data_IF_246383226798
#
_entry.id   IF_246383226798
#
_cell.length_a   1.000
_cell.length_b   1.000
_cell.length_c   1.000
_cell.angle_alpha   90.00
_cell.angle_beta   90.00
_cell.angle_gamma   90.00
#
_symmetry.space_group_name_H-M   'P 1'
#
loop_
_entity.id
_entity.type
_entity.pdbx_description
1 polymer ?
#
# COMPACT_ATOMS: atom_id res chain seq x y z
N UNK A 1 -12.81 8.11 -9.14
CA UNK A 1 -12.46 6.92 -8.83
C UNK A 1 -12.21 7.05 -6.81
N UNK A 2 -12.83 5.89 -6.31
CA UNK A 2 -12.69 5.98 -5.03
C UNK A 2 -11.37 5.33 -5.25
N UNK A 3 -10.03 5.59 -4.74
CA UNK A 3 -9.13 5.50 -3.82
C UNK A 3 -8.59 5.21 -2.69
N UNK A 4 -8.66 4.10 -1.80
CA UNK A 4 -7.67 3.71 -1.04
C UNK A 4 -6.61 4.22 -0.80
N UNK A 5 -6.12 4.63 0.15
CA UNK A 5 -4.66 4.67 0.91
C UNK A 5 -4.29 4.54 1.97
N UNK A 6 -3.40 3.69 1.74
CA UNK A 6 -2.99 2.89 2.92
C UNK A 6 -1.77 3.86 3.37
N UNK A 7 -1.54 3.98 4.76
CA UNK A 7 -0.46 4.29 5.44
C UNK A 7 0.25 3.81 6.57
N UNK A 8 1.15 3.41 6.67
CA UNK A 8 2.08 2.95 8.05
C UNK A 8 3.27 3.35 8.22
N UNK A 9 3.15 4.64 9.13
CA UNK A 9 4.07 5.34 10.75
C UNK A 9 3.44 5.45 11.35
N UNK A 10 3.66 4.82 12.60
CA UNK A 10 3.92 5.50 14.48
C UNK A 10 3.88 6.90 14.32
N UNK A 11 4.58 7.63 14.06
CA UNK A 11 5.32 8.51 14.51
C UNK A 11 4.05 9.96 13.42
N UNK A 12 3.17 10.69 14.09
CA UNK A 12 2.37 11.87 13.03
C UNK A 12 3.18 13.25 12.38
N UNK A 13 4.57 13.59 13.46
CA UNK A 13 5.60 14.01 12.89
C UNK A 13 6.38 13.92 12.24
N UNK A 14 6.21 12.26 11.21
CA UNK A 14 7.11 11.85 10.00
C UNK A 14 6.73 12.43 8.84
N UNK A 15 8.52 12.42 8.52
CA UNK A 15 7.89 12.67 6.62
C UNK A 15 6.74 11.92 6.09
N UNK A 16 6.48 10.47 6.48
CA UNK A 16 5.98 9.57 5.67
C UNK A 16 4.55 10.08 5.97
N UNK A 17 4.35 10.58 7.27
CA UNK A 17 2.55 11.30 7.77
C UNK A 17 2.73 12.67 6.64
N UNK A 18 3.43 13.45 6.57
CA UNK A 18 3.60 14.66 5.65
C UNK A 18 3.07 14.07 4.30
N UNK A 19 3.95 13.05 4.13
CA UNK A 19 3.50 12.73 2.65
C UNK A 19 2.28 12.21 2.11
N UNK A 20 1.94 11.28 3.62
CA UNK A 20 0.33 10.79 3.36
C UNK A 20 -0.44 11.86 3.13
N UNK A 21 -0.82 12.75 4.07
CA UNK A 21 -1.51 13.87 3.86
C UNK A 21 -1.50 14.36 2.26
N UNK A 22 -0.56 15.45 1.74
CA UNK A 22 -0.20 15.62 0.71
C UNK A 22 -0.65 14.87 -0.48
N UNK A 23 -0.78 13.25 -0.27
CA UNK A 23 -0.95 12.53 -1.03
C UNK A 23 -2.48 12.45 -1.13
N UNK A 24 -2.99 12.31 -0.31
CA UNK A 24 -4.85 12.33 0.47
C UNK A 24 -5.38 13.97 -0.51
N UNK A 25 -4.66 15.14 -0.29
CA UNK A 25 -4.75 16.41 -0.53
C UNK A 25 -5.02 16.39 -2.09
N UNK A 26 -3.98 16.13 -2.60
CA UNK A 26 -3.59 15.86 -3.86
C UNK A 26 -4.63 14.67 -5.17
N UNK A 27 -4.96 14.09 -4.25
CA UNK A 27 -5.79 13.16 -4.88
C UNK A 27 -7.21 13.80 -4.74
N UNK A 28 -8.03 13.94 -3.51
CA UNK A 28 -9.25 15.03 -3.60
C UNK A 28 -9.09 16.21 -4.57
N UNK A 29 -8.05 16.87 -4.76
CA UNK A 29 -7.57 17.90 -5.53
C UNK A 29 -7.94 17.68 -7.36
N UNK A 30 -7.80 16.44 -7.12
CA UNK A 30 -7.97 15.90 -8.92
C UNK A 30 -9.60 15.40 -8.52
N UNK A 31 -10.58 15.39 -8.05
CA UNK A 31 -11.76 14.92 -8.16
C UNK A 31 -11.82 13.58 -7.50
N UNK A 32 -11.06 13.07 -6.94
CA UNK A 32 -11.21 11.47 -6.37
C UNK A 32 -11.67 11.29 -5.51
N UNK A 33 -12.66 10.16 -4.88
CA UNK A 33 -13.03 10.46 -3.63
C UNK A 33 -11.89 9.45 -2.70
N UNK A 34 -11.23 9.70 -1.98
CA UNK A 34 -10.32 9.40 -1.29
C UNK A 34 -10.94 8.78 0.22
N UNK A 35 -10.04 7.53 0.31
CA UNK A 35 -10.57 6.85 1.73
C UNK A 35 -8.83 6.17 2.74
N UNK A 36 -8.92 7.38 3.18
CA UNK A 36 -7.60 7.05 3.58
C UNK A 36 -7.77 6.66 4.84
N UNK A 37 -6.61 5.54 5.10
CA UNK A 37 -6.47 4.57 5.71
C UNK A 37 -5.21 4.55 6.84
N UNK A 38 -4.77 5.00 7.72
CA UNK A 38 -3.92 5.01 8.48
C UNK A 38 -3.80 3.74 9.66
N UNK A 39 -3.25 2.80 9.43
CA UNK A 39 -3.38 1.65 10.10
C UNK A 39 -2.86 1.71 11.28
N UNK A 40 -2.18 2.74 11.81
CA UNK A 40 -1.80 2.73 13.15
C UNK A 40 -2.61 3.77 14.34
N UNK A 41 -3.31 4.71 13.39
CA UNK A 41 -4.19 5.37 14.09
C UNK A 41 -5.89 4.76 14.14
N UNK A 42 -5.93 3.54 13.02
CA UNK A 42 -7.18 2.67 13.06
C UNK A 42 -6.87 1.96 14.10
N UNK A 43 -5.84 1.39 14.97
CA UNK A 43 -5.37 0.36 15.90
C UNK A 43 -5.36 -0.80 14.65
N UNK A 44 -5.24 -0.82 13.44
CA UNK A 44 -5.14 -2.38 12.81
C UNK A 44 -3.78 -3.33 13.53
N UNK A 45 -4.58 -4.58 14.05
CA UNK A 45 -3.74 -5.22 14.44
C UNK A 45 -3.30 -6.17 13.31
N UNK A 46 -1.60 -6.05 13.07
CA UNK A 46 -1.15 -6.74 11.98
C UNK A 46 -0.77 -8.35 12.41
N UNK A 47 -1.26 -8.83 13.20
CA UNK A 47 -0.57 -10.62 13.43
C UNK A 47 -1.45 -11.37 13.08
N UNK A 48 -1.35 -12.30 12.19
CA UNK A 48 -2.42 -13.43 11.82
C UNK A 48 -2.18 -14.38 12.82
N UNK A 49 -3.62 -14.10 13.73
CA UNK A 49 -3.27 -15.25 15.38
C UNK A 49 -3.52 -17.24 14.45
N UNK A 50 -3.28 -17.48 15.34
CA UNK A 50 -3.57 -19.15 15.25
C UNK A 50 -4.92 -19.37 14.39
N UNK A 51 -5.75 -18.73 15.19
CA UNK A 51 -7.44 -18.56 14.95
C UNK A 51 -7.95 -18.41 13.57
N UNK A 52 -7.16 -16.87 13.04
CA UNK A 52 -7.13 -16.80 11.52
C UNK A 52 -7.02 -17.30 10.75
N UNK A 53 -5.71 -18.29 11.23
CA UNK A 53 -4.82 -19.07 10.35
C UNK A 53 -5.75 -20.49 9.90
N UNK A 54 -6.61 -21.42 11.11
CA UNK A 54 -7.46 -22.14 11.24
C UNK A 54 -8.51 -21.82 10.03
N UNK A 55 -9.27 -20.76 9.91
CA UNK A 55 -10.60 -20.15 9.50
C UNK A 55 -9.95 -19.74 8.31
N UNK A 56 -8.98 -19.69 7.60
CA UNK A 56 -8.05 -18.58 6.54
C UNK A 56 -8.87 -19.13 5.47
N UNK A 57 -9.57 -20.04 4.95
CA UNK A 57 -10.21 -21.39 3.75
C UNK A 57 -11.59 -21.07 3.69
N UNK A 58 -12.43 -20.54 5.18
CA UNK A 58 -13.64 -20.55 5.66
C UNK A 58 -14.51 -19.31 5.02
N UNK A 59 -15.08 -19.30 3.85
CA UNK A 59 -15.12 -18.00 3.42
C UNK A 59 -16.81 -18.37 3.67
N UNK A 60 -17.29 -17.06 4.12
CA UNK A 60 -16.78 -15.87 4.53
C UNK A 60 -15.92 -15.32 5.65
N UNK A 61 -16.20 -16.18 7.06
CA UNK A 61 -15.68 -16.49 8.35
C UNK A 61 -14.17 -15.58 8.44
N UNK A 62 -13.74 -16.11 7.37
CA UNK A 62 -12.33 -15.59 7.64
C UNK A 62 -12.22 -14.44 7.23
N UNK A 63 -13.10 -13.67 7.28
CA UNK A 63 -13.49 -12.34 6.98
C UNK A 63 -13.40 -11.56 8.14
N UNK A 64 -14.03 -12.38 9.05
CA UNK A 64 -14.85 -11.57 10.31
C UNK A 64 -13.81 -10.37 10.87
N UNK A 65 -12.80 -11.16 11.30
CA UNK A 65 -11.80 -9.56 11.85
C UNK A 65 -11.62 -8.44 11.67
N UNK A 66 -11.25 -8.99 10.05
CA UNK A 66 -11.12 -7.15 9.19
C UNK A 66 -11.94 -7.36 7.87
N UNK A 67 -13.67 -7.56 8.52
CA UNK A 67 -14.03 -6.89 7.35
C UNK A 67 -14.02 -5.78 7.22
N UNK A 68 -13.85 -4.83 8.08
CA UNK A 68 -13.89 -3.44 8.07
C UNK A 68 -13.06 -2.65 6.46
N UNK A 69 -11.65 -3.22 6.48
CA UNK A 69 -10.50 -2.86 5.73
C UNK A 69 -10.69 -4.01 4.79
N UNK A 70 -11.53 -5.10 4.03
CA UNK A 70 -12.04 -5.88 3.29
C UNK A 70 -13.07 -4.79 2.81
N UNK A 71 -14.23 -4.20 3.12
CA UNK A 71 -15.00 -3.72 2.19
C UNK A 71 -14.51 -2.66 1.73
N UNK A 72 -13.55 -1.91 2.44
CA UNK A 72 -12.97 -0.64 1.75
C UNK A 72 -11.80 -1.12 0.10
N UNK A 73 -11.11 -2.22 0.55
CA UNK A 73 -10.71 -2.54 -0.53
C UNK A 73 -11.52 -2.96 -1.84
N UNK A 74 -12.27 -4.02 -1.30
CA UNK A 74 -13.47 -4.09 -2.13
C UNK A 74 -14.04 -2.93 -2.87
N UNK A 75 -14.34 -1.91 -2.35
CA UNK A 75 -15.15 -0.66 -2.82
C UNK A 75 -14.04 0.20 -3.47
N UNK A 76 -13.23 -0.14 -3.51
CA UNK A 76 -11.38 0.83 -4.33
C UNK A 76 -11.41 0.78 -5.64
N UNK A 77 -10.93 1.78 -6.49
CA UNK A 77 -10.78 1.88 -7.70
C UNK A 77 -9.81 1.84 -8.17
N UNK A 78 -8.73 2.70 -6.95
CA UNK A 78 -7.38 2.50 -7.14
C UNK A 78 -6.91 1.99 -5.97
N UNK A 79 -5.34 1.79 -5.79
CA UNK A 79 -4.87 1.61 -4.43
C UNK A 79 -3.52 2.27 -4.61
N UNK A 80 -3.40 3.36 -3.43
CA UNK A 80 -1.93 3.93 -3.18
C UNK A 80 -1.72 3.42 -1.85
N UNK A 81 -0.14 3.38 -1.68
CA UNK A 81 0.36 2.69 -0.81
C UNK A 81 1.38 3.88 0.08
N UNK A 82 1.77 4.29 0.84
CA UNK A 82 2.86 5.80 1.47
C UNK A 82 3.02 4.95 3.09
N UNK A 83 4.12 4.66 2.53
CA UNK A 83 4.82 3.65 3.72
C UNK A 83 6.78 3.87 3.41
N UNK A 84 7.54 3.67 5.22
CA UNK A 84 8.77 3.96 4.55
C UNK A 84 8.96 2.20 4.09
N UNK A 85 10.52 2.15 3.85
CA UNK A 85 10.94 0.76 4.08
C UNK A 85 12.14 0.95 5.03
N UNK A 86 11.79 -0.28 5.85
CA UNK A 86 12.27 -0.85 7.08
C UNK A 86 12.95 -2.30 6.53
N UNK A 87 14.12 -2.32 6.88
CA UNK A 87 15.23 -3.70 6.41
C UNK A 87 14.96 -3.70 5.01
N UNK A 88 14.72 -3.19 3.86
CA UNK A 88 14.52 -3.62 3.15
C UNK A 88 13.48 -3.90 2.46
N UNK A 89 12.36 -3.81 3.35
CA UNK A 89 11.30 -4.24 3.40
C UNK A 89 9.89 -3.48 3.73
N UNK A 90 8.59 -3.83 3.52
CA UNK A 90 7.62 -3.31 4.19
C UNK A 90 7.33 -3.54 5.76
N UNK A 91 7.28 -1.98 6.48
CA UNK A 91 6.91 -2.51 7.55
C UNK A 91 5.73 -3.44 8.13
N UNK A 92 5.87 -4.27 9.37
CA UNK A 92 5.20 -5.17 9.87
C UNK A 92 3.56 -4.64 9.62
N UNK A 93 3.08 -3.44 9.98
CA UNK A 93 1.94 -3.36 9.87
C UNK A 93 1.22 -3.42 8.67
N UNK A 94 2.18 -2.97 7.63
CA UNK A 94 1.60 -2.75 6.29
C UNK A 94 1.78 -4.64 5.95
N UNK A 95 3.07 -5.09 6.25
CA UNK A 95 2.95 -6.52 5.98
C UNK A 95 1.72 -6.92 6.71
N UNK A 96 1.27 -7.11 7.61
CA UNK A 96 0.36 -7.36 8.36
C UNK A 96 -0.93 -7.40 7.93
N UNK A 97 -1.02 -5.70 7.19
CA UNK A 97 -2.43 -5.74 6.52
C UNK A 97 -2.80 -6.55 5.23
N UNK A 98 -1.65 -6.81 4.23
CA UNK A 98 -1.56 -7.75 3.36
C UNK A 98 -1.90 -9.23 3.62
N UNK A 99 -1.49 -9.56 4.98
CA UNK A 99 -1.76 -11.19 5.50
C UNK A 99 -3.26 -11.27 5.95
N UNK A 100 -3.42 -10.56 6.62
CA UNK A 100 -4.55 -10.54 7.16
C UNK A 100 -6.19 -9.96 6.38
N UNK A 101 -5.63 -9.16 5.00
CA UNK A 101 -7.20 -8.57 4.71
C UNK A 101 -7.13 -8.99 2.82
N UNK A 102 -5.87 -9.51 2.71
CA UNK A 102 -5.79 -10.20 0.94
C UNK A 102 -6.12 -11.42 1.44
N UNK A 103 -7.33 -12.66 1.75
CA UNK A 103 -7.44 -13.34 1.63
C UNK A 103 -8.05 -14.12 0.25
N UNK A 104 -8.06 -15.74 0.29
CA UNK A 104 -9.49 -15.61 -0.34
C UNK A 104 -10.68 -15.56 -0.32
N UNK A 105 -11.53 -15.52 -1.00
CA UNK A 105 -12.60 -14.58 -1.51
C UNK A 105 -12.52 -12.96 -1.63
N UNK A 106 -11.23 -12.47 -1.15
CA UNK A 106 -10.92 -11.51 -1.50
C UNK A 106 -9.84 -10.64 -2.44
N UNK A 107 -8.78 -11.27 -2.38
CA UNK A 107 -7.69 -10.85 -3.31
C UNK A 107 -7.60 -12.07 -4.45
N UNK A 108 -8.25 -13.55 -3.67
CA UNK A 108 -7.59 -14.42 -5.23
C UNK A 108 -8.66 -15.19 -4.71
N UNK A 109 -9.31 -16.30 -5.16
CA UNK A 109 -9.77 -17.44 -5.17
C UNK A 109 -8.99 -18.98 -5.85
N UNK A 110 -9.24 -19.92 -5.13
CA UNK A 110 -8.54 -21.15 -6.06
C UNK A 110 -9.99 -21.57 -6.70
N UNK A 111 -9.56 -21.98 -8.28
CA UNK A 111 -10.60 -22.08 -8.79
C UNK A 111 -9.87 -23.30 -9.69
N UNK A 112 -10.54 -24.56 -9.46
CA UNK A 112 -9.85 -25.91 -10.07
C UNK A 112 -8.21 -26.06 -9.97
N UNK A 113 -8.17 -25.74 -8.49
CA UNK A 113 -6.85 -25.89 -7.59
C UNK A 113 -5.61 -24.81 -8.19
N UNK A 114 -6.07 -24.08 -8.73
CA UNK A 114 -5.52 -22.26 -9.76
C UNK A 114 -5.63 -21.33 -8.81
N UNK A 115 -4.39 -20.65 -8.18
CA UNK A 115 -4.91 -19.35 -7.73
C UNK A 115 -5.00 -18.34 -8.61
N UNK A 116 -6.81 -17.48 -8.73
CA UNK A 116 -7.22 -16.90 -9.69
C UNK A 116 -7.24 -15.24 -8.84
N UNK A 117 -6.84 -14.26 -9.34
CA UNK A 117 -6.41 -13.14 -8.64
C UNK A 117 -8.07 -12.48 -9.38
N UNK A 118 -8.67 -11.77 -7.89
CA UNK A 118 -10.12 -11.14 -7.37
C UNK A 118 -10.11 -9.61 -7.49
N UNK A 119 -9.03 -9.05 -7.70
CA UNK A 119 -8.77 -7.65 -7.40
C UNK A 119 -8.72 -6.95 -8.69
N UNK A 120 -9.66 -7.52 -9.84
CA UNK A 120 -9.79 -7.32 -11.09
C UNK A 120 -10.20 -6.09 -11.24
N UNK A 121 -10.99 -5.12 -10.16
CA UNK A 121 -11.86 -3.78 -10.12
C UNK A 121 -11.15 -2.31 -10.14
N UNK A 122 -9.49 -3.04 -9.14
CA UNK A 122 -8.44 -1.82 -9.23
C UNK A 122 -7.72 -1.63 -10.02
N UNK A 123 -7.92 -0.92 -10.78
CA UNK A 123 -7.65 -0.18 -12.55
C UNK A 123 -6.12 0.56 -12.51
N UNK A 124 -6.08 1.04 -10.65
CA UNK A 124 -4.91 1.46 -10.40
C UNK A 124 -3.38 1.57 -9.67
N UNK A 125 -2.50 1.38 -9.25
CA UNK A 125 -1.65 1.56 -8.06
C UNK A 125 -0.57 2.49 -8.26
N UNK A 126 -0.63 2.88 -6.94
CA UNK A 126 0.89 3.69 -6.73
C UNK A 126 1.38 3.36 -5.59
N UNK A 127 2.74 3.61 -5.44
CA UNK A 127 3.63 3.88 -3.98
C UNK A 127 4.55 4.37 -3.84
N UNK A 128 4.54 4.97 -2.52
CA UNK A 128 4.97 6.37 -1.87
C UNK A 128 5.69 6.19 -0.95
N UNK A 129 7.42 6.02 -1.22
CA UNK A 129 8.04 5.18 -0.64
C UNK A 129 9.23 6.42 0.20
N UNK A 130 9.65 5.68 0.84
CA UNK A 130 10.59 6.90 2.28
C UNK A 130 12.18 5.74 1.90
N UNK A 131 13.07 5.84 1.94
CA UNK A 131 14.24 4.58 2.27
C UNK A 131 15.11 5.61 2.89
N UNK A 132 15.80 4.94 3.89
CA UNK A 132 16.67 5.60 4.75
C UNK A 132 18.29 4.80 3.94
N UNK A 133 18.20 3.81 2.81
CA UNK A 133 19.46 3.19 1.95
C UNK A 133 19.69 4.59 1.02
N UNK A 134 20.59 4.33 0.42
CA UNK A 134 21.18 5.20 -1.25
C UNK A 134 20.48 4.24 -2.16
N UNK A 135 20.25 4.81 -3.65
CA UNK A 135 19.29 4.30 -4.43
C UNK A 135 20.06 2.89 -5.02
N UNK A 136 21.68 3.53 -4.78
CA UNK A 136 22.66 2.19 -5.41
C UNK A 136 22.58 0.73 -3.95
N UNK A 137 22.22 1.30 -2.98
CA UNK A 137 22.35 0.28 -1.73
C UNK A 137 20.76 -0.66 -1.98
N UNK A 138 19.59 0.42 -2.65
CA UNK A 138 18.66 -0.42 -2.63
C UNK A 138 18.22 -1.16 -3.80
N UNK A 139 19.36 -0.88 -4.84
CA UNK A 139 19.87 -1.46 -6.40
C UNK A 139 20.13 -2.47 -5.97
N UNK A 140 21.48 -3.06 -5.25
CA UNK A 140 22.54 -4.24 -4.96
C UNK A 140 21.56 -5.36 -3.85
N UNK A 141 20.62 -4.82 -3.17
CA UNK A 141 20.26 -5.92 -2.51
C UNK A 141 19.07 -6.04 -3.06
N UNK A 142 18.30 -5.91 -4.13
CA UNK A 142 17.71 -6.16 -5.89
C UNK A 142 16.05 -5.08 -5.49
N UNK A 143 16.17 -4.61 -4.66
CA UNK A 143 15.09 -3.20 -4.36
C UNK A 143 13.47 -4.31 -4.13
N UNK A 144 13.40 -5.45 -3.20
CA UNK A 144 11.97 -6.17 -3.04
C UNK A 144 10.96 -5.01 -2.77
N UNK A 145 11.00 -4.16 -2.19
CA UNK A 145 9.78 -3.37 -2.35
C UNK A 145 9.39 -3.14 -2.84
N UNK A 146 10.05 -2.43 -4.39
CA UNK A 146 9.74 -2.08 -5.80
C UNK A 146 9.22 -3.08 -6.36
N UNK A 147 9.74 -4.53 -6.00
CA UNK A 147 9.38 -6.04 -6.68
C UNK A 147 8.08 -6.31 -6.45
N UNK A 148 7.94 -5.87 -5.37
CA UNK A 148 6.31 -6.94 -4.68
C UNK A 148 5.34 -5.95 -5.18
N UNK A 149 5.33 -4.71 -5.15
CA UNK A 149 4.31 -3.43 -5.92
C UNK A 149 4.30 -3.54 -7.29
N UNK A 150 5.28 -4.01 -8.16
CA UNK A 150 5.51 -3.49 -9.58
C UNK A 150 5.02 -5.35 -10.08
N UNK A 151 5.14 -6.13 -8.91
CA UNK A 151 4.90 -7.68 -9.96
C UNK A 151 4.07 -8.24 -9.28
N UNK A 152 4.39 -8.42 -7.75
CA UNK A 152 2.74 -9.34 -6.82
C UNK A 152 1.51 -8.43 -7.02
N UNK A 153 1.65 -7.69 -5.86
CA UNK A 153 0.29 -6.46 -6.03
C UNK A 153 0.03 -6.46 -7.68
N UNK A 154 0.39 -6.10 -8.51
CA UNK A 154 -0.15 -5.34 -9.86
C UNK A 154 -0.65 -6.68 -10.29
N UNK A 155 -0.29 -7.89 -9.95
CA UNK A 155 -0.23 -9.49 -10.74
C UNK A 155 -1.86 -9.56 -10.51
N UNK A 156 -2.46 -9.06 -8.94
CA UNK A 156 -3.44 -9.26 -8.57
C UNK A 156 -4.53 -8.39 -9.11
N UNK A 157 -4.18 -7.04 -9.62
CA UNK A 157 -5.57 -6.06 -9.77
C UNK A 157 -6.03 -6.00 -11.57
N UNK A 158 -6.09 -5.03 -12.04
CA UNK A 158 -6.59 -5.40 -13.59
C UNK A 158 -5.53 -5.43 -14.61
N UNK A 159 -5.64 -6.21 -15.41
CA UNK A 159 -4.42 -6.31 -15.91
C UNK A 159 -4.30 -5.30 -16.98
N UNK A 160 -2.64 -4.89 -17.32
CA UNK A 160 -2.38 -3.48 -17.72
C UNK A 160 -2.57 -2.55 -16.68
N UNK A 161 -2.86 -2.76 -15.60
CA UNK A 161 -3.10 -1.76 -15.13
C UNK A 161 -1.73 -0.60 -14.84
N UNK A 162 -1.86 1.08 -14.91
CA UNK A 162 -0.46 1.57 -14.96
C UNK A 162 0.30 1.20 -12.95
N UNK A 163 1.37 1.37 -13.19
CA UNK A 163 1.77 1.01 -11.36
C UNK A 163 2.72 2.43 -11.46
N UNK A 164 2.56 3.60 -10.50
CA UNK A 164 3.78 4.67 -10.09
C UNK A 164 4.43 4.23 -8.86
N UNK A 165 5.60 4.19 -9.14
CA UNK A 165 6.38 3.92 -7.56
C UNK A 165 7.64 4.86 -7.28
N UNK A 166 7.18 6.15 -7.04
CA UNK A 166 7.66 7.22 -6.48
C UNK A 166 8.65 7.07 -5.13
N UNK A 167 9.80 7.07 -4.29
CA UNK A 167 10.64 6.96 -3.94
C UNK A 167 11.94 8.12 -3.39
N UNK A 168 11.60 8.50 -2.29
CA UNK A 168 12.14 9.02 -1.61
C UNK A 168 13.66 8.13 -1.31
N UNK A 169 15.24 8.46 -1.69
CA UNK A 169 16.05 7.98 -1.14
C UNK A 169 17.23 8.47 -0.18
N UNK A 170 17.86 8.00 0.64
CA UNK A 170 18.74 8.35 1.68
C UNK A 170 18.00 9.32 2.57
N UNK A 171 17.31 8.71 3.53
CA UNK A 171 16.40 10.06 4.35
C UNK A 171 17.51 10.37 5.49
N UNK A 172 18.23 9.48 5.73
CA UNK A 172 19.43 10.14 6.85
C UNK A 172 20.23 11.19 6.80
N UNK A 173 20.67 11.46 5.22
CA UNK A 173 21.21 12.92 4.46
C UNK A 173 20.15 13.75 3.65
N UNK A 174 19.11 13.90 4.19
CA UNK A 174 18.23 14.46 3.24
C UNK A 174 17.90 15.86 4.05
N UNK A 175 17.91 16.87 2.80
CA UNK A 175 17.72 18.28 3.14
C UNK A 175 16.51 18.98 3.15
N UNK A 176 16.20 19.71 3.72
CA UNK A 176 14.71 20.51 3.19
C UNK A 176 14.57 20.60 1.56
N UNK A 177 15.29 21.21 0.70
CA UNK A 177 15.33 21.49 -0.75
C UNK A 177 14.83 19.46 -0.89
N UNK A 178 15.42 18.29 -0.55
CA UNK A 178 15.43 17.27 -1.07
C UNK A 178 14.18 16.62 -0.94
N UNK A 179 13.76 16.76 0.61
CA UNK A 179 12.15 16.45 0.70
C UNK A 179 11.19 17.88 0.16
N UNK A 180 11.17 19.03 -0.30
CA UNK A 180 10.76 19.49 -0.95
C UNK A 180 10.27 19.08 -2.38
N UNK A 181 11.46 18.82 -3.17
CA UNK A 181 11.42 18.22 -4.64
C UNK A 181 10.79 17.21 -4.33
N UNK A 182 10.85 16.24 -3.62
CA UNK A 182 10.06 15.26 -3.46
C UNK A 182 8.59 15.40 -3.25
N UNK A 183 8.33 16.32 -2.46
CA UNK A 183 6.75 16.29 -1.94
C UNK A 183 6.15 17.38 -3.25
N UNK A 184 6.50 17.97 -3.88
CA UNK A 184 6.28 18.57 -5.68
C UNK A 184 6.17 17.39 -6.68
N UNK A 185 6.90 16.66 -6.50
CA UNK A 185 7.11 15.28 -7.54
C UNK A 185 5.78 14.59 -7.09
N UNK A 186 5.33 13.93 -5.68
CA UNK A 186 4.19 13.58 -5.43
C UNK A 186 3.05 14.36 -5.77
N UNK A 187 3.01 15.30 -5.27
CA UNK A 187 1.55 16.55 -5.72
C UNK A 187 1.40 16.04 -6.68
N UNK A 188 2.47 16.31 -7.61
CA UNK A 188 2.11 16.32 -9.50
C UNK A 188 1.87 14.94 -9.61
N UNK A 189 2.50 13.89 -9.62
CA UNK A 189 1.80 12.72 -9.69
C UNK A 189 0.47 11.90 -9.34
N UNK A 190 0.17 12.74 -8.63
CA UNK A 190 -1.35 12.05 -7.43
C UNK A 190 -2.11 13.31 -8.20
N UNK A 191 -2.10 14.27 -8.43
CA UNK A 191 -2.77 15.52 -9.32
C UNK A 191 -3.32 14.81 -10.51
N UNK A 192 -2.43 13.93 -11.25
CA UNK A 192 -2.75 13.06 -12.64
C UNK A 192 -2.78 12.13 -12.50
N UNK A 193 -3.42 11.30 -11.04
CA UNK A 193 -3.33 9.86 -11.08
C UNK A 193 -4.38 9.67 -11.44
#
# INVERSE_FOLDING_TARGET
>A
MRVLVLHSHPLDESFGRALYKLTCESLEKAGHEVDGCNLYEEGFDPVLSAHDRRVYHDIPDNMTLVKPYVDRLLKAEALVIVTPVWNFGFPAMLKGYFDRVWLPGVSFDLVDGKLTPTLRHIRKLAAVMTYGATPMRAFLVGNPPKKIVNRVLRAQIKIGAPVKYLAHYDMNNCTEETRAAFMAKVRREMENF
#
